data_IF_145815418410
#
_entry.id   IF_145815418410
#
_cell.length_a   1.000
_cell.length_b   1.000
_cell.length_c   1.000
_cell.angle_alpha   90.00
_cell.angle_beta   90.00
_cell.angle_gamma   90.00
#
_symmetry.space_group_name_H-M   'P 1'
#
loop_
_entity.id
_entity.type
_entity.pdbx_description
1 polymer ?
#
# COMPACT_ATOMS: atom_id res chain seq x y z
N UNK A 1 -9.90 17.45 4.52
CA UNK A 1 -11.47 17.30 4.73
C UNK A 1 -11.07 16.64 5.82
N UNK A 2 -12.72 16.59 6.91
CA UNK A 2 -12.47 15.29 8.08
C UNK A 2 -11.90 13.70 8.31
N UNK A 3 -11.55 13.48 8.58
CA UNK A 3 -11.37 11.99 8.47
C UNK A 3 -12.41 11.35 8.14
N UNK A 4 -12.31 10.43 7.59
CA UNK A 4 -13.60 9.32 7.02
C UNK A 4 -14.13 8.61 8.80
N UNK A 5 -15.39 8.87 8.61
CA UNK A 5 -16.38 7.99 9.88
C UNK A 5 -15.20 6.57 10.62
N UNK A 6 -14.60 6.07 11.48
CA UNK A 6 -14.10 5.02 11.66
C UNK A 6 -14.90 3.70 11.88
N UNK A 7 -15.95 3.92 12.26
CA UNK A 7 -17.38 2.97 12.00
C UNK A 7 -16.85 2.42 10.78
N UNK A 8 -17.26 3.55 9.52
CA UNK A 8 -17.19 3.33 8.19
C UNK A 8 -16.15 2.68 7.67
N UNK A 9 -14.83 3.10 8.16
CA UNK A 9 -13.44 2.59 7.85
C UNK A 9 -13.42 0.82 8.15
N UNK A 10 -13.69 0.54 9.27
CA UNK A 10 -13.77 -0.60 9.89
C UNK A 10 -14.51 -1.58 8.98
N UNK A 11 -16.13 -0.99 8.81
CA UNK A 11 -17.17 -1.65 7.97
C UNK A 11 -16.09 -1.91 6.38
N UNK A 12 -15.48 -1.01 6.04
CA UNK A 12 -15.03 -1.11 4.18
C UNK A 12 -13.66 -2.50 4.80
N UNK A 13 -13.11 -2.26 5.63
CA UNK A 13 -11.62 -2.96 5.88
C UNK A 13 -12.65 -4.53 6.17
N UNK A 14 -13.24 -5.08 6.76
CA UNK A 14 -14.23 -5.95 6.65
C UNK A 14 -14.33 -6.94 5.47
N UNK A 15 -15.07 -6.01 4.94
CA UNK A 15 -15.46 -6.22 3.12
C UNK A 15 -14.32 -6.29 2.26
N UNK A 16 -13.10 -5.30 2.39
CA UNK A 16 -12.48 -5.59 1.65
C UNK A 16 -11.09 -7.20 1.84
N UNK A 17 -10.99 -7.52 3.05
CA UNK A 17 -10.20 -8.70 3.53
C UNK A 17 -10.86 -9.75 3.22
N UNK A 18 -12.50 -9.77 3.32
CA UNK A 18 -13.45 -10.78 3.30
C UNK A 18 -12.88 -11.00 1.36
N UNK A 19 -12.90 -10.10 0.51
CA UNK A 19 -12.88 -9.84 -0.43
C UNK A 19 -11.71 -10.22 -1.48
N UNK A 20 -10.67 -9.94 -0.37
CA UNK A 20 -9.38 -10.29 -0.97
C UNK A 20 -9.33 -11.97 -0.60
N UNK A 21 -9.68 -12.25 0.56
CA UNK A 21 -9.28 -13.82 1.17
C UNK A 21 -10.62 -14.36 -0.09
N UNK A 22 -11.62 -14.25 0.26
CA UNK A 22 -12.68 -15.08 -1.37
C UNK A 22 -11.94 -15.14 -2.29
N UNK A 23 -11.54 -14.09 -3.36
CA UNK A 23 -11.49 -13.79 -4.48
C UNK A 23 -10.29 -14.27 -5.10
N UNK A 24 -9.39 -14.05 -4.41
CA UNK A 24 -7.72 -14.07 -4.69
C UNK A 24 -7.27 -15.37 -3.74
N UNK A 25 -8.05 -15.82 -2.86
CA UNK A 25 -7.22 -16.83 -1.89
C UNK A 25 -5.83 -16.49 -1.31
N UNK A 26 -6.01 -15.21 -0.62
CA UNK A 26 -4.60 -14.53 -0.42
C UNK A 26 -4.87 -14.04 1.26
N UNK A 27 -4.59 -14.89 2.31
CA UNK A 27 -4.99 -14.75 3.50
C UNK A 27 -4.71 -13.51 4.01
N UNK A 28 -5.26 -12.39 5.17
CA UNK A 28 -4.93 -11.25 5.47
C UNK A 28 -4.80 -11.52 7.05
N UNK A 29 -3.93 -11.33 8.00
CA UNK A 29 -3.80 -11.32 8.92
C UNK A 29 -3.36 -10.28 9.94
N UNK A 30 -4.23 -9.76 10.78
CA UNK A 30 -3.73 -9.01 11.95
C UNK A 30 -3.00 -9.26 12.94
N UNK A 31 -1.67 -8.75 13.06
CA UNK A 31 -0.77 -9.36 13.35
C UNK A 31 0.52 -8.51 14.21
N UNK A 32 0.95 -8.88 15.44
CA UNK A 32 2.00 -8.35 15.40
C UNK A 32 3.76 -8.32 13.79
N UNK A 33 3.95 -7.29 13.88
CA UNK A 33 5.08 -7.04 12.58
C UNK A 33 5.66 -5.94 13.02
N UNK A 34 7.06 -7.24 13.20
CA UNK A 34 8.42 -6.33 13.46
C UNK A 34 8.10 -4.86 13.84
N UNK A 35 8.86 -3.89 14.30
CA UNK A 35 9.12 -2.79 14.33
C UNK A 35 10.10 -2.76 13.69
N UNK A 36 10.59 -1.35 12.21
CA UNK A 36 9.48 -0.04 12.31
C UNK A 36 8.25 -0.50 11.16
N UNK A 37 7.68 -1.77 10.87
CA UNK A 37 6.76 -2.40 9.58
C UNK A 37 5.67 -2.06 10.06
N UNK A 38 4.65 -1.14 9.49
CA UNK A 38 3.49 -1.16 9.65
C UNK A 38 2.08 -2.32 9.16
N UNK A 39 3.11 -2.77 8.02
CA UNK A 39 2.25 -4.45 7.38
C UNK A 39 3.90 -4.80 7.14
N UNK A 40 3.04 -5.89 6.06
CA UNK A 40 4.03 -7.30 5.39
C UNK A 40 3.63 -7.56 4.59
N UNK A 41 4.36 -8.31 3.51
CA UNK A 41 3.86 -9.00 2.15
C UNK A 41 4.63 -9.79 1.50
N UNK A 42 4.10 -11.33 1.21
CA UNK A 42 5.15 -12.22 0.18
C UNK A 42 4.58 -12.19 -1.50
N UNK A 43 3.58 -11.70 -1.30
CA UNK A 43 3.07 -11.61 -2.40
C UNK A 43 1.66 -13.04 -2.93
N UNK A 44 1.76 -13.35 -1.41
CA UNK A 44 0.96 -14.89 -1.31
C UNK A 44 -0.25 -14.27 0.04
N UNK A 45 0.33 -13.90 0.94
CA UNK A 45 -0.52 -13.25 2.42
C UNK A 45 0.11 -11.81 2.56
N UNK A 46 -0.78 -11.70 3.36
CA UNK A 46 -0.59 -9.98 3.57
C UNK A 46 -1.12 -9.79 5.27
N UNK A 47 0.16 -9.08 5.92
CA UNK A 47 0.19 -8.79 7.34
C UNK A 47 -0.30 -6.95 7.71
N UNK A 48 -1.19 -7.07 8.47
CA UNK A 48 -1.42 -5.37 8.85
C UNK A 48 -0.71 -5.81 10.30
N UNK A 49 -0.68 -4.92 11.01
CA UNK A 49 -0.03 -4.28 12.37
C UNK A 49 -1.18 -4.21 13.21
N UNK A 50 -0.76 -4.94 14.65
CA UNK A 50 -2.44 -4.51 15.25
C UNK A 50 -2.48 -3.85 15.88
N UNK A 51 -1.71 -2.53 16.62
CA UNK A 51 -1.46 -1.85 16.96
C UNK A 51 -1.69 -0.45 15.98
N UNK A 52 -2.42 -0.25 14.70
CA UNK A 52 -2.81 0.49 14.11
C UNK A 52 -3.52 1.19 14.24
N UNK A 53 -4.53 2.17 14.27
CA UNK A 53 -5.51 2.78 14.57
C UNK A 53 -6.62 2.46 12.84
N UNK A 54 -7.82 2.40 12.93
CA UNK A 54 -8.63 1.65 11.48
C UNK A 54 -8.36 2.55 10.55
N UNK A 55 -8.19 3.54 10.19
CA UNK A 55 -7.74 4.53 9.23
C UNK A 55 -6.55 3.88 8.61
N UNK A 56 -5.13 3.99 9.15
CA UNK A 56 -4.25 3.08 9.02
C UNK A 56 -4.18 1.66 8.26
N UNK A 57 -4.52 1.26 9.44
CA UNK A 57 -4.72 -0.42 9.13
C UNK A 57 -5.92 -0.58 7.60
N UNK A 58 -6.77 0.60 7.37
CA UNK A 58 -7.09 0.20 6.00
C UNK A 58 -6.38 0.34 4.78
N UNK A 59 -5.61 1.87 4.99
CA UNK A 59 -4.70 2.14 3.83
C UNK A 59 -3.51 1.32 3.54
N UNK A 60 -2.54 0.35 4.69
CA UNK A 60 -1.76 -0.62 4.69
C UNK A 60 -2.90 -2.11 3.84
N UNK A 61 -3.77 -2.28 4.39
CA UNK A 61 -4.54 -3.49 3.65
C UNK A 61 -4.42 -2.82 2.48
N UNK A 62 -5.34 -2.05 1.96
CA UNK A 62 -5.66 -2.16 0.42
C UNK A 62 -3.97 -1.79 -0.68
N UNK A 63 -3.27 -1.00 0.14
CA UNK A 63 -2.13 -0.93 -0.48
C UNK A 63 -1.38 -1.66 -0.60
N UNK A 64 -0.91 -2.98 0.16
CA UNK A 64 0.13 -4.00 0.36
C UNK A 64 -0.57 -4.83 -0.62
N UNK A 65 -2.20 -4.86 -0.93
CA UNK A 65 -2.62 -5.31 -2.01
C UNK A 65 -2.49 -5.07 -3.19
N UNK A 66 -1.92 -3.37 -3.70
CA UNK A 66 -1.59 -3.02 -4.79
C UNK A 66 -0.44 -3.53 -5.06
N UNK A 67 0.40 -3.28 -4.20
CA UNK A 67 1.36 -4.78 -4.18
C UNK A 67 1.72 -6.11 -4.69
N UNK A 68 0.45 -6.38 -4.04
CA UNK A 68 0.64 -7.84 -3.81
C UNK A 68 -0.16 -8.29 -5.71
N UNK A 69 -0.48 -7.18 -5.96
CA UNK A 69 -0.88 -7.28 -7.68
C UNK A 69 0.11 -7.38 -8.56
N UNK A 70 1.14 -6.24 -8.06
CA UNK A 70 2.20 -5.89 -8.78
C UNK A 70 3.48 -6.87 -8.89
N UNK A 71 3.72 -7.50 -7.53
CA UNK A 71 4.61 -8.13 -7.57
C UNK A 71 3.97 -9.87 -8.62
N UNK A 72 3.07 -10.05 -8.31
CA UNK A 72 2.35 -10.79 -8.92
C UNK A 72 2.25 -11.07 -10.63
N UNK A 73 2.24 -10.00 -11.18
CA UNK A 73 2.45 -9.47 -12.64
C UNK A 73 3.38 -8.86 -13.22
N UNK A 74 4.35 -8.39 -12.96
CA UNK A 74 5.05 -7.48 -13.25
C UNK A 74 6.72 -7.79 -12.44
N UNK A 75 7.44 -8.67 -13.06
CA UNK A 75 9.23 -8.85 -13.20
C UNK A 75 9.65 -7.62 -12.62
N UNK A 76 9.55 -6.31 -12.99
CA UNK A 76 10.03 -5.35 -12.70
C UNK A 76 9.83 -4.43 -11.57
N UNK A 77 8.69 -4.93 -11.03
CA UNK A 77 7.95 -4.16 -10.05
C UNK A 77 8.88 -5.41 -8.46
N UNK A 78 9.14 -6.35 -8.60
CA UNK A 78 9.99 -7.19 -7.81
C UNK A 78 10.92 -6.50 -7.52
N UNK A 79 11.89 -5.65 -9.06
CA UNK A 79 13.25 -5.63 -8.89
C UNK A 79 13.33 -4.22 -8.19
N UNK A 80 11.96 -3.20 -8.31
CA UNK A 80 12.12 -1.77 -7.78
C UNK A 80 11.81 -2.08 -6.02
N UNK A 81 10.93 -3.32 -5.52
CA UNK A 81 10.36 -3.61 -3.98
C UNK A 81 11.73 -4.38 -3.30
N UNK A 82 12.87 -5.11 -3.85
CA UNK A 82 14.04 -5.75 -3.34
C UNK A 82 14.67 -4.53 -3.48
N UNK A 83 15.03 -3.58 -3.79
CA UNK A 83 16.00 -2.81 -4.09
C UNK A 83 16.00 -2.36 -2.63
N UNK A 84 17.51 -2.69 -2.02
CA UNK A 84 17.73 -2.42 -0.68
C UNK A 84 18.51 -0.43 -0.93
N UNK A 85 17.27 0.14 0.06
CA UNK A 85 18.04 1.30 0.06
C UNK A 85 19.82 1.97 0.69
N UNK A 86 20.36 2.35 -0.41
CA UNK A 86 22.13 2.25 -0.37
C UNK A 86 22.24 2.69 -1.46
N UNK A 87 22.78 4.22 -0.89
CA UNK A 87 23.78 4.60 -2.08
C UNK A 87 23.01 6.19 -2.72
N UNK A 88 23.47 7.25 -3.64
CA UNK A 88 22.32 8.19 -3.95
C UNK A 88 21.73 8.04 -4.96
N UNK A 89 20.42 8.39 -4.91
CA UNK A 89 19.52 7.86 -5.54
C UNK A 89 18.79 9.23 -6.27
N UNK A 90 19.39 8.45 -7.65
CA UNK A 90 19.17 9.01 -8.90
C UNK A 90 18.05 9.87 -9.32
N UNK A 91 17.28 10.98 -9.78
CA UNK A 91 16.52 11.61 -10.27
C UNK A 91 15.33 10.56 -11.29
N UNK A 92 15.71 9.58 -12.05
CA UNK A 92 15.44 8.79 -12.74
C UNK A 92 15.12 7.72 -11.87
N UNK A 93 15.49 7.35 -11.22
CA UNK A 93 15.53 5.78 -10.06
C UNK A 93 14.24 6.52 -8.91
N UNK A 94 14.10 7.42 -8.62
CA UNK A 94 13.37 8.62 -7.43
C UNK A 94 12.08 8.33 -8.37
N UNK A 95 11.58 8.91 -9.64
CA UNK A 95 10.81 8.92 -10.43
C UNK A 95 10.11 7.17 -10.62
N UNK A 96 11.08 6.26 -10.78
CA UNK A 96 10.83 4.78 -11.13
C UNK A 96 9.78 4.21 -9.97
N UNK A 97 10.39 5.05 -8.49
CA UNK A 97 9.56 4.43 -7.45
C UNK A 97 8.32 5.07 -7.07
N UNK A 98 8.55 6.25 -7.21
CA UNK A 98 6.96 6.73 -7.31
C UNK A 98 6.09 7.09 -8.47
N UNK A 99 6.31 6.17 -9.70
CA UNK A 99 5.43 5.66 -10.36
C UNK A 99 5.01 4.21 -10.15
N UNK A 100 5.98 3.55 -9.75
CA UNK A 100 5.68 1.93 -8.19
C UNK A 100 4.65 2.39 -7.38
N UNK A 101 4.80 3.40 -6.62
CA UNK A 101 3.67 3.63 -5.31
C UNK A 101 3.05 4.28 -5.89
N UNK A 102 2.31 4.82 -6.90
CA UNK A 102 1.06 5.22 -7.74
C UNK A 102 0.05 4.53 -8.02
N UNK A 103 1.02 3.32 -8.60
CA UNK A 103 0.30 2.15 -9.61
C UNK A 103 -0.22 1.33 -8.39
N UNK A 104 0.65 1.25 -7.13
CA UNK A 104 -0.34 -0.12 -6.11
C UNK A 104 -1.46 1.21 -5.52
N UNK A 105 -1.44 2.37 -5.40
CA UNK A 105 -2.97 3.28 -5.35
C UNK A 105 -3.50 3.40 -6.11
N UNK A 106 -3.07 3.02 -7.65
CA UNK A 106 -4.32 2.83 -8.26
C UNK A 106 -4.93 1.32 -8.45
N UNK A 107 -4.93 0.13 -7.94
CA UNK A 107 -5.14 -1.04 -7.64
C UNK A 107 -5.77 -0.70 -6.63
N UNK A 108 -5.05 0.19 -5.50
CA UNK A 108 -6.18 -0.09 -4.10
C UNK A 108 -7.22 0.65 -4.71
N UNK A 109 -7.55 1.51 -5.22
CA UNK A 109 -8.41 2.18 -5.66
C UNK A 109 -9.57 1.77 -6.37
N UNK A 110 -8.84 0.55 -7.10
CA UNK A 110 -10.10 -0.20 -8.21
C UNK A 110 -10.47 -1.06 -6.86
N UNK A 111 -9.73 -2.30 -6.07
CA UNK A 111 -10.66 -3.09 -4.69
C UNK A 111 -11.61 -2.13 -4.29
N UNK A 112 -11.00 -1.12 -3.71
CA UNK A 112 -12.47 -0.17 -2.98
C UNK A 112 -13.90 -0.45 -4.04
N UNK A 113 -13.44 0.26 -5.71
CA UNK A 113 -14.19 0.44 -6.77
C UNK A 113 -14.92 -1.03 -6.85
N UNK A 114 -14.47 -2.00 -6.67
CA UNK A 114 -14.74 -3.43 -6.85
C UNK A 114 -15.78 -4.13 -5.72
N UNK A 115 -15.50 -3.29 -4.60
CA UNK A 115 -15.98 -3.42 -3.11
C UNK A 115 -17.26 -2.23 -2.60
N UNK A 116 -17.58 -2.06 -4.09
CA UNK A 116 -18.58 -0.93 -4.00
C UNK A 116 -18.41 0.37 -3.19
N UNK A 117 -16.97 0.51 -3.15
CA UNK A 117 -16.57 1.65 -2.60
C UNK A 117 -15.95 3.17 -2.78
N UNK A 118 -17.09 3.74 -3.18
CA UNK A 118 -16.42 5.41 -4.22
C UNK A 118 -15.95 6.58 -3.80
N UNK A 119 -16.64 6.29 -2.31
CA UNK A 119 -16.73 7.68 -1.34
C UNK A 119 -15.48 7.99 -0.86
N UNK A 120 -14.48 6.97 -0.83
CA UNK A 120 -12.78 7.01 -0.40
C UNK A 120 -11.70 7.27 -1.41
N UNK A 121 -12.32 7.95 -2.73
CA UNK A 121 -11.45 8.24 -3.94
C UNK A 121 -10.62 9.37 -3.15
N UNK A 122 -10.76 10.51 -2.94
CA UNK A 122 -9.88 11.83 -2.30
C UNK A 122 -9.29 11.24 -1.19
N UNK A 123 -9.68 10.18 -0.43
CA UNK A 123 -9.15 9.90 0.60
C UNK A 123 -7.87 8.79 0.15
N UNK A 124 -7.74 8.16 -0.44
CA UNK A 124 -6.74 7.26 -0.97
C UNK A 124 -5.23 8.03 -1.86
N UNK A 125 -6.27 9.59 -2.53
CA UNK A 125 -5.34 10.17 -3.13
C UNK A 125 -4.56 10.91 -2.10
N UNK A 126 -4.68 11.54 -1.07
CA UNK A 126 -4.48 12.17 -0.11
C UNK A 126 -3.44 11.31 0.38
N UNK A 127 -3.87 10.10 1.09
CA UNK A 127 -2.74 8.85 1.65
C UNK A 127 -1.53 8.58 0.43
N UNK A 128 -1.68 8.75 -0.72
CA UNK A 128 -0.74 7.94 -1.61
C UNK A 128 -0.41 9.62 -1.85
N UNK A 129 -0.82 10.13 -2.25
CA UNK A 129 0.40 11.64 -1.68
C UNK A 129 1.25 11.81 -0.54
N UNK A 130 0.77 11.51 0.66
CA UNK A 130 1.33 11.43 2.11
C UNK A 130 2.09 10.53 1.94
N UNK A 131 2.28 9.78 1.57
CA UNK A 131 3.06 8.23 1.40
C UNK A 131 4.29 8.31 0.10
N UNK A 132 4.24 8.89 -1.54
CA UNK A 132 5.39 9.27 -2.07
C UNK A 132 5.57 10.39 -1.42
N UNK A 133 5.45 11.58 -0.62
CA UNK A 133 6.30 12.10 -0.12
C UNK A 133 6.98 11.80 0.73
N UNK A 134 6.73 11.16 2.02
CA UNK A 134 7.34 10.55 2.77
C UNK A 134 8.56 9.86 2.17
N UNK A 135 8.30 9.04 1.25
CA UNK A 135 9.87 7.85 0.71
C UNK A 135 10.03 8.86 -0.20
N UNK A 136 9.78 9.63 -0.59
CA UNK A 136 10.87 10.73 -1.48
C UNK A 136 11.70 11.57 -0.70
N UNK A 137 10.99 11.61 0.46
CA UNK A 137 12.11 12.32 1.61
C UNK A 137 13.04 11.53 1.97
N UNK A 138 12.75 10.45 2.51
CA UNK A 138 13.57 9.09 2.97
C UNK A 138 14.28 8.83 2.21
N UNK A 139 14.31 8.75 0.85
CA UNK A 139 15.71 7.86 0.10
C UNK A 139 16.46 9.60 -0.43
N UNK A 140 15.68 10.56 -0.14
CA UNK A 140 16.83 11.90 -0.48
C UNK A 140 17.98 11.92 0.61
N UNK A 141 17.14 11.84 1.65
CA UNK A 141 17.75 12.37 2.98
C UNK A 141 18.38 11.38 3.86
N UNK A 142 17.64 10.27 3.95
CA UNK A 142 18.17 8.86 4.93
C UNK A 142 16.97 9.11 6.16
N UNK A 143 16.55 10.06 5.96
CA UNK A 143 15.82 10.49 7.43
C UNK A 143 14.31 10.35 7.34
N UNK A 144 13.93 9.45 8.93
CA UNK A 144 12.47 9.06 8.89
C UNK A 144 11.79 9.82 9.89
N UNK A 145 10.45 10.78 8.90
CA UNK A 145 10.03 11.24 10.11
C UNK A 145 9.09 10.75 10.33
N UNK A 146 7.68 11.70 11.21
CA UNK A 146 6.82 11.01 11.21
C UNK A 146 5.65 10.98 10.27
N UNK A 147 4.77 10.24 9.41
CA UNK A 147 4.69 10.25 8.16
C UNK A 147 3.61 10.95 8.21
N UNK A 148 2.37 11.58 9.36
CA UNK A 148 1.36 12.38 9.08
C UNK A 148 2.53 13.61 9.07
N UNK A 149 3.13 14.33 9.12
CA UNK A 149 3.55 15.34 8.73
C UNK A 149 3.69 15.87 7.36
N UNK A 150 3.84 14.91 6.54
CA UNK A 150 3.70 15.33 4.89
C UNK A 150 2.21 14.79 4.43
N UNK A 151 1.36 14.79 5.27
CA UNK A 151 0.02 15.04 4.63
C UNK A 151 -0.44 16.09 4.13
N UNK A 152 -1.08 16.15 3.03
CA UNK A 152 -1.93 17.03 2.35
C UNK A 152 -3.14 16.48 1.87
N UNK A 153 -4.30 17.57 2.14
CA UNK A 153 -5.99 17.50 2.02
C UNK A 153 -5.60 17.62 0.53
N UNK A 154 -6.60 17.21 -0.47
CA UNK A 154 -7.06 17.66 -1.93
C UNK A 154 -5.85 17.36 -2.49
N UNK A 155 -5.59 16.29 -2.55
CA UNK A 155 -3.90 15.65 -3.83
C UNK A 155 -4.63 15.99 -4.62
N UNK A 156 -4.51 15.53 -5.56
CA UNK A 156 -5.15 14.69 -7.31
C UNK A 156 -5.45 13.65 -7.24
N UNK A 157 -6.69 13.53 -7.97
CA UNK A 157 -7.50 12.13 -7.81
C UNK A 157 -6.82 11.29 -8.09
N UNK A 158 -6.58 9.88 -8.18
CA UNK A 158 -6.09 8.82 -9.07
C UNK A 158 -6.85 8.29 -9.91
N UNK A 159 -6.83 7.80 -10.68
CA UNK A 159 -7.53 7.07 -11.67
C UNK A 159 -7.44 5.36 -11.34
N UNK A 160 -8.49 5.10 -11.02
CA UNK A 160 -8.11 3.37 -10.60
C UNK A 160 -7.67 2.64 -11.84
N UNK A 161 -6.96 1.55 -11.46
CA UNK A 161 -6.85 0.65 -12.27
C UNK A 161 -7.00 -0.36 -12.42
N UNK A 162 -7.58 -0.91 -13.89
CA UNK A 162 -8.06 -2.26 -13.63
C UNK A 162 -7.15 -3.39 -13.09
N UNK A 163 -7.60 -4.52 -11.80
CA UNK A 163 -6.67 -5.60 -11.22
C UNK A 163 -7.33 -6.91 -12.45
N UNK A 164 -5.68 -7.16 -13.06
CA UNK A 164 -5.71 -8.25 -13.73
C UNK A 164 -5.76 -9.20 -13.41
N UNK A 165 -6.26 -10.90 -13.84
CA UNK A 165 -5.94 -12.17 -13.46
C UNK A 165 -4.42 -12.32 -12.49
N UNK A 166 -4.56 -12.61 -11.71
CA UNK A 166 -3.04 -13.14 -11.46
C UNK A 166 -3.37 -14.35 -10.50
N UNK A 167 -2.39 -15.56 -9.76
CA UNK A 167 -2.47 -16.59 -9.18
C UNK A 167 -1.28 -15.64 -8.26
N UNK A 168 -1.35 -15.85 -6.48
CA UNK A 168 -1.22 -15.13 -5.68
C UNK A 168 1.01 -16.62 -5.46
N UNK A 169 1.38 -15.69 -5.82
CA UNK A 169 2.86 -16.63 -5.64
C UNK A 169 3.64 -15.78 -4.36
N UNK A 170 4.40 -16.72 -3.68
CA UNK A 170 5.61 -16.59 -2.48
C UNK A 170 6.66 -15.84 -3.30
N UNK A 171 7.04 -14.31 -3.71
CA UNK A 171 8.23 -14.24 -3.85
C UNK A 171 9.44 -14.42 -3.31
N UNK A 172 8.99 -13.56 -1.51
CA UNK A 172 10.03 -13.61 -0.72
C UNK A 172 9.68 -14.48 0.50
N UNK A 173 10.99 -15.48 0.27
CA UNK A 173 11.29 -16.43 1.47
C UNK A 173 11.81 -15.95 2.51
N UNK A 174 11.55 -15.07 3.64
CA UNK A 174 11.87 -14.20 4.85
C UNK A 174 10.71 -13.13 5.12
N UNK A 175 10.18 -13.33 6.45
CA UNK A 175 9.87 -11.92 6.95
C UNK A 175 10.76 -10.80 7.56
N UNK A 176 11.58 -10.05 5.94
CA UNK A 176 12.49 -9.11 6.89
C UNK A 176 11.96 -7.59 6.42
N UNK A 177 10.13 -7.27 6.16
CA UNK A 177 9.86 -6.29 6.21
C UNK A 177 9.78 -5.67 4.80
N UNK A 178 8.54 -5.66 3.97
CA UNK A 178 8.84 -4.60 2.65
C UNK A 178 8.31 -3.34 3.82
N UNK A 179 9.80 -2.28 3.42
CA UNK A 179 9.14 -1.05 3.69
C UNK A 179 8.04 -0.38 2.61
N UNK A 180 6.70 -0.43 3.22
CA UNK A 180 5.93 0.12 3.09
C UNK A 180 5.71 1.34 3.77
#
# INVERSE_FOLDING_TARGET
MSSPDPDRLRAVFHRVERMIEDRWQIPVSVTDVPNPFTGDLDGRIIKVEFDLDVEDSLFILVHLFGHTVQWNVCEKAREIAFRKPGGVWSEAALKEVADYESEACRYSLQLLHDAGVHDLDQWVADFAACDTAYLMHFYKTGEKRPFREFWKDGSPVLGPLPIPEFHPTQWLSRYDGTVV
#
